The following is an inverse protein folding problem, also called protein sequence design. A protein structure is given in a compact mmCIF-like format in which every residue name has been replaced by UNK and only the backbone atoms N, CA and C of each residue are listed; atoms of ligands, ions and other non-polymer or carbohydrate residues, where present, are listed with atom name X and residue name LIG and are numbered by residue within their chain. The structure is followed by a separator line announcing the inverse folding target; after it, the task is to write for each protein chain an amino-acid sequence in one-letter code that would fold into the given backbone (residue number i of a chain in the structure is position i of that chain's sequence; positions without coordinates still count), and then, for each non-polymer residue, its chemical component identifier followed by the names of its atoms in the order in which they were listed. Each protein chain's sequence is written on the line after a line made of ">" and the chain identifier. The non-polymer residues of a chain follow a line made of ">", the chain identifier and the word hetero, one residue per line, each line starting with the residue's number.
data_IF_073885547451
#
_entry.id   IF_073885547451
#
_cell.length_a   1.000
_cell.length_b   1.000
_cell.length_c   1.000
_cell.angle_alpha   90.00
_cell.angle_beta   90.00
_cell.angle_gamma   90.00
#
_symmetry.space_group_name_H-M   'P 1'
#
loop_
_entity.id
_entity.type
_entity.pdbx_description
1 polymer ?
#
# COMPACT_ATOMS: atom_id res chain seq x y z
N UNK A 1 -17.14 -10.02 -19.58
CA UNK A 1 -17.87 -10.23 -18.24
C UNK A 1 -16.95 -8.71 -17.41
N UNK A 2 -18.18 -8.12 -17.17
CA UNK A 2 -17.64 -6.66 -16.30
C UNK A 2 -17.85 -7.22 -14.93
N UNK A 3 -16.76 -7.28 -14.54
CA UNK A 3 -15.31 -7.86 -13.03
C UNK A 3 -15.92 -5.89 -12.63
N UNK A 4 -17.28 -5.79 -11.80
CA UNK A 4 -17.35 -4.83 -11.09
C UNK A 4 -16.55 -4.61 -9.66
N UNK A 5 -15.61 -4.46 -9.49
CA UNK A 5 -14.32 -4.06 -8.12
C UNK A 5 -15.48 -3.00 -7.25
N UNK A 6 -16.46 -4.04 -7.22
CA UNK A 6 -17.06 -3.32 -5.68
C UNK A 6 -16.47 -3.37 -4.41
N UNK A 7 -15.20 -2.93 -4.81
CA UNK A 7 -14.79 -2.38 -3.37
C UNK A 7 -15.87 -1.99 -2.05
N UNK A 8 -15.72 -3.19 -1.16
CA UNK A 8 -16.76 -3.39 -0.18
C UNK A 8 -16.17 -3.77 1.31
N UNK A 9 -16.81 -3.80 2.14
CA UNK A 9 -16.21 -4.08 3.51
C UNK A 9 -15.21 -5.21 3.76
N UNK A 10 -15.90 -6.37 2.68
CA UNK A 10 -15.24 -7.82 2.72
C UNK A 10 -13.60 -7.67 1.84
N UNK A 11 -13.62 -7.24 0.62
CA UNK A 11 -12.87 -6.54 0.42
C UNK A 11 -11.36 -5.93 0.94
N UNK A 12 -12.36 -4.97 1.48
CA UNK A 12 -11.27 -4.32 2.31
C UNK A 12 -10.38 -5.41 3.97
N UNK A 13 -11.34 -5.95 4.15
CA UNK A 13 -11.27 -6.75 5.49
C UNK A 13 -10.35 -8.16 4.89
N UNK A 14 -10.13 -8.60 3.88
CA UNK A 14 -9.52 -9.37 3.42
C UNK A 14 -8.28 -8.71 2.95
N UNK A 15 -7.97 -8.12 2.42
CA UNK A 15 -6.51 -7.20 1.90
C UNK A 15 -5.70 -6.71 3.17
N UNK A 16 -6.78 -6.66 4.23
CA UNK A 16 -6.26 -6.49 5.36
C UNK A 16 -5.50 -7.47 6.02
N UNK A 17 -6.47 -8.53 6.21
CA UNK A 17 -5.99 -10.09 6.27
C UNK A 17 -4.96 -10.65 5.76
N UNK A 18 -4.88 -9.96 4.77
CA UNK A 18 -3.33 -10.40 3.94
C UNK A 18 -2.44 -9.91 4.21
N UNK A 19 -2.24 -8.35 4.68
CA UNK A 19 -1.40 -7.27 5.08
C UNK A 19 -0.77 -8.04 6.41
N UNK A 20 -2.01 -8.61 7.18
CA UNK A 20 -1.20 -9.46 8.70
C UNK A 20 -0.59 -10.73 8.45
N UNK A 21 -0.99 -11.17 7.36
CA UNK A 21 -0.49 -12.70 6.82
C UNK A 21 0.95 -12.38 6.27
N UNK A 22 1.48 -11.19 5.93
CA UNK A 22 2.60 -10.76 5.36
C UNK A 22 4.00 -10.91 6.50
N UNK A 23 4.98 -11.80 6.17
CA UNK A 23 5.73 -11.81 7.65
C UNK A 23 6.92 -10.78 7.26
N UNK A 24 7.25 -10.08 6.37
CA UNK A 24 7.70 -9.31 6.15
C UNK A 24 6.80 -7.57 6.10
N UNK A 25 6.41 -7.34 6.42
CA UNK A 25 5.39 -5.97 5.59
C UNK A 25 6.60 -4.93 4.96
N UNK A 26 6.25 -4.09 4.11
CA UNK A 26 7.25 -3.52 3.55
C UNK A 26 5.93 -2.23 2.36
N UNK A 27 6.72 -0.85 2.57
CA UNK A 27 5.72 -0.20 1.77
C UNK A 27 4.80 -0.50 0.49
N UNK A 28 6.23 -0.96 -0.07
CA UNK A 28 5.40 -1.25 -1.66
C UNK A 28 4.41 -2.67 -1.45
N UNK A 29 4.45 -3.49 -0.80
CA UNK A 29 3.71 -4.47 -0.61
C UNK A 29 2.29 -4.11 -0.39
N UNK A 30 2.43 -3.19 0.61
CA UNK A 30 0.80 -2.47 1.05
C UNK A 30 0.30 -1.61 0.32
N UNK A 31 1.36 -0.87 -1.02
CA UNK A 31 1.16 -0.24 -2.21
C UNK A 31 0.58 -1.31 -3.17
N UNK A 32 1.02 -2.04 -3.44
CA UNK A 32 0.71 -3.01 -4.43
C UNK A 32 -0.67 -3.92 -3.62
N UNK A 33 -0.93 -4.13 -2.41
CA UNK A 33 -2.31 -5.27 -2.13
C UNK A 33 -3.49 -4.06 -2.97
N UNK A 34 -3.20 -2.80 -1.92
CA UNK A 34 -4.28 -1.36 -2.35
C UNK A 34 -5.03 -1.32 -3.20
N UNK A 35 -2.94 -1.24 -4.18
CA UNK A 35 -3.82 -0.81 -5.59
C UNK A 35 -4.68 -2.47 -6.60
N UNK A 36 -4.50 -3.12 -5.67
CA UNK A 36 -5.23 -4.57 -6.43
C UNK A 36 -6.56 -4.48 -6.25
N UNK A 37 -7.29 -3.41 -5.50
CA UNK A 37 -8.45 -3.54 -5.14
C UNK A 37 -9.21 -2.55 -5.96
N UNK A 38 -8.50 -1.08 -6.75
CA UNK A 38 -8.86 -0.32 -7.56
C UNK A 38 -8.97 -0.91 -8.62
N UNK A 39 -10.35 -0.70 -9.12
CA UNK A 39 -10.21 -0.72 -10.98
C UNK A 39 -9.40 0.10 -11.30
N UNK A 40 -8.81 -0.07 -12.24
CA UNK A 40 -8.09 0.93 -13.61
C UNK A 40 -8.74 1.93 -13.83
N UNK A 41 -8.70 3.11 -13.02
CA UNK A 41 -9.39 3.83 -13.59
C UNK A 41 -8.14 5.00 -14.14
N UNK A 42 -8.97 5.56 -15.60
CA UNK A 42 -7.78 6.42 -16.52
C UNK A 42 -7.29 8.16 -15.15
N UNK A 43 -8.29 8.59 -14.07
CA UNK A 43 -7.46 9.56 -13.43
C UNK A 43 -6.79 8.97 -12.54
N UNK A 44 -5.46 9.29 -12.68
CA UNK A 44 -4.32 9.03 -11.62
C UNK A 44 -4.61 9.84 -10.46
N UNK A 45 -4.69 11.26 -9.95
CA UNK A 45 -5.10 11.92 -8.97
C UNK A 45 -6.10 11.07 -7.80
N UNK A 46 -7.68 10.69 -8.86
CA UNK A 46 -8.37 10.18 -7.85
C UNK A 46 -7.91 8.59 -7.35
N UNK A 47 -6.95 7.66 -8.38
CA UNK A 47 -6.54 6.50 -7.95
C UNK A 47 -6.22 6.87 -6.04
N UNK A 48 -4.96 7.89 -6.66
CA UNK A 48 -3.88 8.31 -5.35
C UNK A 48 -4.66 8.26 -3.92
N UNK A 49 -5.52 9.52 -4.19
CA UNK A 49 -6.89 9.60 -3.06
C UNK A 49 -7.57 8.40 -2.56
N UNK A 50 -7.38 7.63 -3.30
CA UNK A 50 -8.12 6.46 -2.74
C UNK A 50 -7.63 5.55 -2.36
N UNK A 51 -6.20 4.93 -2.89
CA UNK A 51 -5.42 4.66 -2.31
C UNK A 51 -4.88 4.95 -0.50
N UNK A 52 -4.60 6.23 -0.23
CA UNK A 52 -4.28 6.64 0.87
C UNK A 52 -5.09 7.10 1.49
N UNK A 53 -6.65 7.02 1.32
CA UNK A 53 -7.57 6.28 2.28
C UNK A 53 -7.94 5.19 2.49
N UNK A 54 -7.69 4.03 1.48
CA UNK A 54 -7.64 2.74 1.78
C UNK A 54 -6.43 2.27 3.13
N UNK A 55 -5.40 2.77 2.71
CA UNK A 55 -4.17 2.92 3.50
C UNK A 55 -4.40 3.20 5.00
N UNK A 56 -5.14 4.58 5.12
CA UNK A 56 -5.59 5.09 6.04
C UNK A 56 -6.21 3.78 7.08
N UNK A 57 -7.26 3.45 6.22
CA UNK A 57 -7.90 2.66 6.84
C UNK A 57 -7.34 1.32 7.17
N UNK A 58 -6.57 0.71 7.07
CA UNK A 58 -5.53 -0.01 7.76
C UNK A 58 -4.35 0.01 8.58
N UNK A 59 -4.13 1.35 8.81
CA UNK A 59 -3.53 2.25 9.81
C UNK A 59 -4.51 1.58 10.91
N UNK A 60 -5.83 3.30 10.71
CA UNK A 60 -6.67 2.43 11.67
C UNK A 60 -6.95 0.99 12.26
N UNK A 61 -6.93 0.65 11.27
CA UNK A 61 -7.04 -1.40 11.55
C UNK A 61 -6.06 -1.88 13.03
N UNK A 62 -4.93 -1.66 12.04
CA UNK A 62 -3.93 -1.56 13.51
C UNK A 62 -4.12 -1.76 14.55
N UNK A 63 -5.01 -0.68 14.91
CA UNK A 63 -5.21 -0.25 16.32
C UNK A 63 -6.00 -0.61 16.92
N UNK A 64 -7.25 -0.98 16.00
CA UNK A 64 -8.81 -1.17 16.94
C UNK A 64 -9.22 -3.52 16.85
N UNK A 65 -8.05 -3.77 16.22
CA UNK A 65 -8.17 -5.77 16.60
C UNK A 65 -6.86 -5.90 17.23
N UNK A 66 -7.47 -7.06 17.91
CA UNK A 66 -7.17 -7.49 18.98
C UNK A 66 -5.56 -8.29 19.05
N UNK A 67 -4.45 -7.65 19.55
CA UNK A 67 -3.26 -7.91 18.76
C UNK A 67 -2.90 -8.93 19.23
N UNK A 68 -3.24 -9.94 20.16
CA UNK A 68 -2.94 -11.17 20.90
C UNK A 68 -3.07 -12.17 19.51
N UNK A 69 -4.14 -12.10 18.69
CA UNK A 69 -5.04 -12.71 17.82
C UNK A 69 -4.52 -12.65 16.78
N UNK A 70 -4.28 -11.51 16.33
CA UNK A 70 -4.12 -10.98 15.05
C UNK A 70 -2.65 -11.12 14.44
N UNK A 71 -1.53 -10.76 15.09
CA UNK A 71 -0.06 -10.85 15.34
C UNK A 71 0.54 -11.92 15.43
N UNK A 72 1.32 -12.09 14.65
CA UNK A 72 2.14 -12.87 15.17
C UNK A 72 3.07 -12.71 16.41
N UNK A 73 3.28 -11.05 16.78
CA UNK A 73 4.05 -10.40 18.06
C UNK A 73 3.52 -9.11 18.01
N UNK A 74 3.61 -8.35 19.41
CA UNK A 74 3.69 -7.24 19.57
C UNK A 74 4.54 -6.18 18.28
N UNK A 75 6.22 -7.17 18.17
CA UNK A 75 7.10 -6.79 17.06
C UNK A 75 6.54 -6.48 15.76
N UNK A 76 5.59 -7.62 15.11
CA UNK A 76 5.30 -7.65 14.02
C UNK A 76 4.65 -7.08 13.79
N UNK A 77 3.29 -6.33 14.93
CA UNK A 77 2.15 -5.09 14.67
C UNK A 77 2.88 -4.09 14.47
N UNK A 78 4.36 -4.00 15.20
CA UNK A 78 4.85 -2.57 15.08
C UNK A 78 5.59 -2.23 13.89
N UNK A 79 5.73 -3.27 13.33
CA UNK A 79 7.00 -3.38 11.84
C UNK A 79 5.88 -3.06 10.74
N UNK A 80 4.51 -3.81 10.73
CA UNK A 80 3.23 -3.90 10.01
C UNK A 80 3.04 -2.20 9.81
N UNK A 81 2.84 -1.65 11.29
CA UNK A 81 2.17 -0.41 11.57
C UNK A 81 2.84 0.58 10.71
N UNK A 82 4.23 0.76 11.36
CA UNK A 82 5.60 1.38 10.93
C UNK A 82 5.50 1.56 9.04
N UNK A 83 5.56 0.28 8.49
CA UNK A 83 5.60 -0.12 6.78
C UNK A 83 4.26 0.71 6.33
N UNK A 84 2.95 0.53 7.21
CA UNK A 84 1.56 0.98 6.61
C UNK A 84 2.03 2.80 7.02
N UNK A 85 2.53 3.34 7.63
CA UNK A 85 2.84 4.76 7.82
C UNK A 85 4.04 5.54 6.74
N UNK A 86 5.19 4.29 6.55
CA UNK A 86 6.01 4.38 5.07
C UNK A 86 4.77 4.49 3.97
N UNK A 87 4.15 3.57 3.60
CA UNK A 87 3.03 3.42 2.82
C UNK A 87 2.10 4.78 2.13
N UNK A 88 2.41 4.94 3.60
CA UNK A 88 0.96 6.60 3.61
C UNK A 88 1.97 7.91 3.15
N UNK A 89 2.95 7.79 3.48
CA UNK A 89 3.87 9.15 3.44
C UNK A 89 4.32 8.79 1.66
N UNK A 90 4.74 8.13 1.26
CA UNK A 90 5.38 7.47 -0.07
C UNK A 90 3.94 8.56 -1.43
N UNK A 91 2.40 7.36 -0.81
CA UNK A 91 1.49 7.70 -1.61
C UNK A 91 0.97 9.47 -1.46
N UNK A 92 1.48 9.97 -0.32
CA UNK A 92 1.15 11.87 0.05
C UNK A 92 2.04 12.39 -1.18
N UNK A 93 3.27 12.12 -0.95
CA UNK A 93 4.75 12.46 -1.87
C UNK A 93 4.02 12.26 -2.96
N UNK A 94 3.58 11.47 -3.76
CA UNK A 94 3.11 10.73 -5.17
C UNK A 94 2.23 11.97 -5.65
N UNK A 95 0.99 11.81 -4.51
CA UNK A 95 0.09 12.56 -4.57
C UNK A 95 0.10 14.51 -4.89
N UNK A 96 0.90 14.43 -3.83
CA UNK A 96 1.88 16.38 -4.07
C UNK A 96 2.51 16.05 -5.54
N UNK A 97 3.55 15.57 -5.87
CA UNK A 97 4.18 15.96 -7.03
C UNK A 97 3.10 15.71 -8.27
N UNK A 98 2.41 14.60 -8.32
CA UNK A 98 1.38 14.99 -9.44
C UNK A 98 -0.18 16.03 -9.15
N UNK A 99 -0.12 16.56 -8.15
CA UNK A 99 -1.04 18.08 -8.09
C UNK A 99 0.34 19.01 -8.33
N UNK A 100 1.39 18.84 -7.99
CA UNK A 100 2.48 20.30 -8.87
C UNK A 100 2.76 20.24 -10.02
N UNK A 101 2.24 18.83 -10.68
CA UNK A 101 3.19 18.65 -12.43
C UNK A 101 4.53 18.03 -12.09
N UNK A 102 4.78 17.73 -11.30
CA UNK A 102 6.39 17.17 -11.05
C UNK A 102 5.99 15.48 -11.08
N UNK A 103 7.31 15.51 -12.65
CA UNK A 103 7.57 13.83 -12.70
C UNK A 103 8.82 13.60 -12.02
N UNK A 104 8.46 12.64 -11.28
CA UNK A 104 9.62 11.97 -10.46
C UNK A 104 10.65 11.34 -11.47
N UNK A 105 11.79 12.05 -11.57
CA UNK A 105 12.47 10.88 -12.46
C UNK A 105 13.65 9.72 -11.86
N UNK A 106 13.18 9.38 -11.05
CA UNK A 106 13.56 7.97 -9.99
C UNK A 106 13.22 6.83 -10.77
N UNK A 107 13.06 6.11 -11.65
CA UNK A 107 13.00 4.65 -11.81
C UNK A 107 13.81 4.15 -12.91
N UNK A 108 14.91 4.88 -13.37
CA UNK A 108 16.14 4.24 -14.41
C UNK A 108 17.46 4.02 -13.69
N UNK A 109 17.30 3.16 -12.16
CA UNK A 109 18.77 2.44 -11.83
C UNK A 109 18.78 1.30 -12.34
N UNK A 110 19.07 0.86 -13.52
CA UNK A 110 19.56 -0.38 -14.12
C UNK A 110 21.27 -0.61 -14.08
N UNK A 111 21.48 -1.38 -12.70
CA UNK A 111 22.56 -1.75 -12.87
C UNK A 111 23.04 -2.20 -14.00
N UNK A 112 24.09 -1.39 -14.78
CA UNK A 112 25.15 -2.16 -15.92
C UNK A 112 26.09 -3.17 -15.05
N UNK A 113 25.74 -4.13 -15.24
CA UNK A 113 26.38 -5.40 -14.94
C UNK A 113 27.93 -5.49 -15.48
N UNK A 114 28.23 -5.71 -14.18
CA UNK A 114 29.85 -6.09 -14.29
C UNK A 114 30.01 -7.36 -15.14
N UNK A 115 30.62 -7.62 -16.29
CA UNK A 115 30.98 -8.79 -16.60
C UNK A 115 32.27 -8.45 -17.31
N UNK A 116 33.23 -8.66 -16.36
CA UNK A 116 34.75 -9.09 -17.03
C UNK A 116 34.72 -10.99 -17.54
N UNK A 117 34.96 -10.89 -18.66
CA UNK A 117 35.74 -12.03 -19.28
C UNK A 117 36.08 -11.82 -20.71
#
# INVERSE_FOLDING_TARGET
>A
MDKTSNVNSEALADCFMKLVEERYPSPERIIQLVSALLPNEDDSINTLKKKIIYVNMMRDSVKEVSPNYVYRSMQHRDELFSAILEASEELEDDLQDLEEGIVSEDEDEDGDENEES
#
